data_IF_114483444075
#
_entry.id   IF_114483444075
#
_cell.length_a   1.000
_cell.length_b   1.000
_cell.length_c   1.000
_cell.angle_alpha   90.00
_cell.angle_beta   90.00
_cell.angle_gamma   90.00
#
_symmetry.space_group_name_H-M   'P 1'
#
loop_
_entity.id
_entity.type
_entity.pdbx_description
1 polymer ?
#
# COMPACT_ATOMS: atom_id res chain seq x y z
N UNK A 1 -42.19 -49.88 -12.23
CA UNK A 1 -41.10 -48.68 -12.30
C UNK A 1 -41.36 -47.54 -12.98
N UNK A 2 -42.07 -46.57 -12.34
CA UNK A 2 -42.09 -45.51 -13.79
C UNK A 2 -41.24 -44.64 -13.14
N UNK A 3 -39.95 -44.08 -13.76
CA UNK A 3 -38.77 -43.30 -13.86
C UNK A 3 -39.30 -41.88 -14.07
N UNK A 4 -39.06 -40.78 -12.80
CA UNK A 4 -39.83 -39.83 -12.85
C UNK A 4 -38.90 -38.70 -13.48
N UNK A 5 -39.82 -37.95 -14.26
CA UNK A 5 -39.53 -36.95 -15.62
C UNK A 5 -38.37 -35.77 -14.95
N UNK A 6 -37.86 -35.56 -15.79
CA UNK A 6 -36.40 -34.86 -14.90
C UNK A 6 -36.42 -33.31 -14.84
N UNK A 7 -36.03 -33.07 -13.66
CA UNK A 7 -35.22 -31.82 -13.02
C UNK A 7 -34.71 -30.74 -13.99
N UNK A 8 -35.05 -29.57 -14.58
CA UNK A 8 -34.52 -28.71 -15.58
C UNK A 8 -33.69 -27.98 -15.09
N UNK A 9 -33.11 -27.64 -14.84
CA UNK A 9 -32.16 -26.71 -13.96
C UNK A 9 -32.45 -25.21 -14.54
N UNK A 10 -33.51 -24.68 -13.67
CA UNK A 10 -33.76 -23.29 -13.74
C UNK A 10 -32.12 -22.67 -13.62
N UNK A 11 -32.22 -21.96 -14.70
CA UNK A 11 -30.90 -21.36 -15.28
C UNK A 11 -30.78 -19.85 -14.24
N UNK A 12 -29.76 -19.21 -13.78
CA UNK A 12 -29.48 -18.46 -13.16
C UNK A 12 -29.39 -17.03 -13.60
N UNK A 13 -30.36 -16.27 -13.77
CA UNK A 13 -30.56 -15.00 -13.75
C UNK A 13 -29.69 -14.29 -13.66
N UNK A 14 -28.44 -13.77 -14.06
CA UNK A 14 -27.44 -13.33 -13.68
C UNK A 14 -27.99 -11.80 -13.55
N UNK A 15 -28.23 -11.30 -11.85
CA UNK A 15 -29.22 -9.78 -11.82
C UNK A 15 -28.40 -8.60 -12.55
N UNK A 16 -29.10 -7.93 -12.82
CA UNK A 16 -29.01 -6.81 -14.32
C UNK A 16 -27.82 -6.31 -13.19
N UNK A 17 -27.38 -5.22 -13.76
CA UNK A 17 -25.80 -4.34 -12.63
C UNK A 17 -27.19 -3.37 -12.67
N UNK A 18 -26.93 -2.83 -10.96
CA UNK A 18 -27.91 -2.12 -10.72
C UNK A 18 -27.07 -0.71 -10.52
N UNK A 19 -27.01 0.06 -11.19
CA UNK A 19 -26.18 1.55 -11.31
C UNK A 19 -27.01 2.47 -10.25
N UNK A 20 -25.73 2.58 -9.25
CA UNK A 20 -26.12 3.36 -8.37
C UNK A 20 -25.52 4.45 -8.37
N UNK A 21 -26.13 5.81 -8.42
CA UNK A 21 -25.34 6.92 -8.34
C UNK A 21 -24.95 7.37 -7.49
N UNK A 22 -24.17 7.42 -6.65
CA UNK A 22 -23.35 8.25 -5.26
C UNK A 22 -23.35 10.08 -6.08
N UNK A 23 -23.82 10.67 -5.33
CA UNK A 23 -23.82 11.98 -5.32
C UNK A 23 -22.42 12.59 -3.99
N UNK A 24 -21.48 13.00 -4.50
CA UNK A 24 -20.42 13.41 -3.49
C UNK A 24 -20.76 14.60 -2.61
N UNK A 25 -20.84 15.00 -1.40
CA UNK A 25 -20.96 16.27 -0.59
C UNK A 25 -20.53 17.51 -1.13
N UNK A 26 -20.72 18.61 -1.39
CA UNK A 26 -20.87 19.65 -2.23
C UNK A 26 -19.47 20.48 -1.79
N UNK A 27 -19.46 20.03 0.03
CA UNK A 27 -18.06 20.49 0.56
C UNK A 27 -17.08 19.71 0.25
N UNK A 28 -17.06 18.92 -0.56
CA UNK A 28 -15.60 18.20 -0.95
C UNK A 28 -15.29 18.42 -2.16
N UNK A 29 -13.94 19.38 -2.08
CA UNK A 29 -12.92 19.94 -2.89
C UNK A 29 -12.43 18.89 -3.77
N UNK A 30 -13.06 18.18 -4.99
CA UNK A 30 -12.92 16.97 -5.60
C UNK A 30 -12.29 17.58 -6.71
N UNK A 31 -12.12 18.91 -7.03
CA UNK A 31 -11.35 19.60 -8.24
C UNK A 31 -9.37 19.57 -8.17
N UNK A 32 -9.39 18.84 -6.68
CA UNK A 32 -7.84 18.62 -6.86
C UNK A 32 -7.49 17.06 -6.35
N UNK A 33 -8.33 16.40 -6.55
CA UNK A 33 -8.35 14.50 -6.61
C UNK A 33 -8.46 14.34 -7.79
N UNK A 34 -7.21 13.80 -8.33
CA UNK A 34 -7.10 12.60 -9.19
C UNK A 34 -6.99 11.24 -8.73
N UNK A 35 -7.52 9.98 -9.52
CA UNK A 35 -7.27 8.75 -9.79
C UNK A 35 -6.65 8.26 -10.74
N UNK A 36 -5.34 7.49 -10.42
CA UNK A 36 -4.89 6.92 -12.14
C UNK A 36 -4.56 5.61 -11.80
N UNK A 37 -4.65 5.10 -12.63
CA UNK A 37 -4.42 3.41 -12.62
C UNK A 37 -3.07 3.60 -12.91
N UNK A 38 -2.00 2.67 -12.58
CA UNK A 38 -0.43 2.82 -12.76
C UNK A 38 0.07 1.99 -11.35
N UNK A 39 1.11 1.51 -12.36
CA UNK A 39 2.61 0.81 -11.26
C UNK A 39 2.96 1.37 -10.39
N UNK A 40 2.70 0.79 -8.61
CA UNK A 40 3.56 1.94 -8.14
C UNK A 40 4.91 1.68 -7.29
N UNK A 41 5.46 0.58 -8.82
CA UNK A 41 7.16 0.25 -8.98
C UNK A 41 7.50 1.30 -10.12
N UNK A 42 6.10 1.49 -11.06
CA UNK A 42 6.51 2.66 -12.17
C UNK A 42 5.76 3.85 -12.24
N UNK A 43 6.06 4.88 -11.45
CA UNK A 43 4.84 5.88 -11.43
C UNK A 43 5.01 6.71 -12.65
N UNK A 44 3.96 7.13 -12.79
CA UNK A 44 3.92 8.02 -14.19
C UNK A 44 3.90 9.68 -14.29
N UNK A 45 4.77 9.61 -12.90
CA UNK A 45 4.76 10.99 -12.79
C UNK A 45 6.93 11.21 -12.85
N UNK A 46 7.26 12.48 -13.70
CA UNK A 46 8.61 12.72 -13.37
C UNK A 46 8.77 12.56 -12.05
N UNK A 47 11.11 12.78 -12.28
CA UNK A 47 11.74 12.98 -11.32
C UNK A 47 11.12 14.26 -10.57
N UNK A 48 11.22 14.29 -8.89
CA UNK A 48 11.02 15.97 -8.17
C UNK A 48 9.38 16.18 -8.30
N UNK A 49 8.96 15.17 -8.59
CA UNK A 49 7.46 15.85 -9.10
C UNK A 49 6.30 16.56 -7.92
N UNK A 50 6.84 15.67 -6.79
CA UNK A 50 6.33 15.75 -5.89
C UNK A 50 6.22 16.08 -4.55
N UNK A 51 5.86 17.30 -3.50
CA UNK A 51 6.47 17.62 -2.12
C UNK A 51 6.28 16.71 -0.94
N UNK A 52 5.10 16.27 -1.38
CA UNK A 52 4.66 15.09 -0.31
C UNK A 52 3.88 13.58 -0.63
N UNK A 53 4.60 12.53 -0.14
CA UNK A 53 4.64 11.30 -0.71
C UNK A 53 3.33 10.09 0.45
N UNK A 54 2.53 9.60 0.27
CA UNK A 54 2.17 8.74 1.22
C UNK A 54 2.01 7.03 1.08
N UNK A 55 2.74 6.18 1.30
CA UNK A 55 2.35 4.85 1.35
C UNK A 55 1.67 3.94 2.25
N UNK A 56 0.56 3.88 2.04
CA UNK A 56 -0.64 3.17 3.11
C UNK A 56 -1.23 1.74 2.92
N UNK A 57 -0.45 0.92 3.40
CA UNK A 57 -0.64 -0.60 3.50
C UNK A 57 -0.77 -1.29 1.92
N UNK A 58 0.66 -0.80 1.34
CA UNK A 58 0.96 -1.21 -0.43
C UNK A 58 2.42 -1.80 -0.15
N UNK A 59 3.38 -1.01 0.70
CA UNK A 59 4.97 -1.55 0.77
C UNK A 59 4.90 -3.39 0.96
N UNK A 60 3.78 -3.78 1.39
CA UNK A 60 3.91 -5.34 1.43
C UNK A 60 2.79 -5.97 0.87
N UNK A 61 2.64 -5.28 -0.21
CA UNK A 61 1.89 -6.05 -1.26
C UNK A 61 2.11 -5.83 -2.98
N UNK A 62 3.01 -5.36 -3.13
CA UNK A 62 4.12 -5.06 -4.54
C UNK A 62 5.30 -6.41 -4.22
N UNK A 63 5.84 -6.53 -5.52
CA UNK A 63 6.78 -7.87 -5.86
C UNK A 63 8.06 -7.27 -5.42
N UNK A 64 8.30 -6.24 -5.62
CA UNK A 64 9.49 -5.41 -5.04
C UNK A 64 9.61 -4.23 -4.06
N UNK A 65 9.38 -4.29 -2.86
CA UNK A 65 9.24 -3.14 -1.75
C UNK A 65 10.37 -2.15 -1.91
N UNK A 66 11.45 -2.62 -1.91
CA UNK A 66 12.66 -1.96 -2.65
C UNK A 66 12.10 -1.04 -3.83
N UNK A 67 11.88 -1.27 -5.34
CA UNK A 67 11.43 -0.75 -5.95
C UNK A 67 10.64 0.22 -5.97
N UNK A 68 9.29 -0.39 -4.65
CA UNK A 68 8.64 0.89 -4.59
C UNK A 68 9.29 2.32 -3.59
N UNK A 69 9.86 2.04 -2.96
CA UNK A 69 10.84 2.90 -2.13
C UNK A 69 11.87 3.41 -2.92
N UNK A 70 12.77 3.14 -3.96
CA UNK A 70 13.60 4.06 -5.00
C UNK A 70 12.09 4.47 -5.90
N UNK A 71 11.21 4.14 -6.03
CA UNK A 71 10.40 4.79 -6.89
C UNK A 71 9.62 6.25 -6.34
N UNK A 72 9.12 6.06 -5.15
CA UNK A 72 8.74 7.62 -3.86
C UNK A 72 9.83 8.31 -4.04
N UNK A 73 11.32 7.86 -4.04
CA UNK A 73 12.19 8.56 -3.53
C UNK A 73 12.53 8.96 -4.91
N UNK A 74 12.34 8.60 -6.47
CA UNK A 74 12.34 9.45 -7.58
C UNK A 74 11.53 10.40 -7.55
N UNK A 75 10.01 9.98 -7.02
CA UNK A 75 9.40 11.23 -8.08
C UNK A 75 9.12 12.38 -6.57
N UNK A 76 9.31 11.95 -5.51
CA UNK A 76 9.77 13.18 -4.40
C UNK A 76 10.91 14.36 -4.70
N UNK A 77 10.72 15.43 -4.37
CA UNK A 77 11.46 16.80 -4.37
C UNK A 77 12.82 15.78 -3.76
N UNK A 78 13.88 16.46 -3.72
CA UNK A 78 14.97 16.02 -2.89
C UNK A 78 15.30 17.25 -1.70
N UNK A 79 14.43 18.36 -2.21
CA UNK A 79 14.16 19.34 -0.76
C UNK A 79 12.56 19.70 -0.43
N UNK A 80 12.46 20.07 0.83
CA UNK A 80 11.16 20.44 1.53
C UNK A 80 9.74 19.54 1.22
N UNK A 81 9.81 18.12 1.31
CA UNK A 81 9.56 17.30 0.62
C UNK A 81 9.16 16.27 1.88
N UNK A 82 8.17 15.73 2.28
CA UNK A 82 7.47 14.91 3.29
C UNK A 82 7.23 13.43 2.58
N UNK A 83 7.33 12.47 3.33
CA UNK A 83 6.92 11.12 3.14
C UNK A 83 6.57 10.42 4.28
N UNK A 84 5.21 9.87 4.10
CA UNK A 84 4.53 9.11 4.92
C UNK A 84 4.66 7.50 4.56
N UNK A 85 5.13 6.44 5.57
CA UNK A 85 4.83 5.23 5.24
C UNK A 85 4.17 4.22 6.05
N UNK A 86 2.52 3.88 5.93
CA UNK A 86 2.38 3.11 7.02
C UNK A 86 1.99 1.35 6.51
N UNK A 87 2.22 0.66 7.04
CA UNK A 87 1.86 -0.77 6.66
C UNK A 87 2.24 -1.97 8.00
N UNK A 88 0.94 -2.61 8.09
CA UNK A 88 1.23 -3.59 8.83
C UNK A 88 2.60 -4.93 8.39
N UNK A 89 3.24 -4.44 7.53
CA UNK A 89 4.39 -5.21 7.18
C UNK A 89 4.30 -6.96 7.22
N UNK A 90 3.06 -7.52 6.68
CA UNK A 90 2.63 -8.16 6.66
C UNK A 90 2.91 -9.17 5.40
N UNK A 91 3.87 -9.87 5.00
CA UNK A 91 5.12 -9.94 3.96
C UNK A 91 4.07 -11.58 3.66
N UNK A 92 3.91 -11.70 2.66
CA UNK A 92 3.37 -13.01 1.96
C UNK A 92 3.94 -13.08 0.55
N UNK A 93 4.69 -14.73 0.58
CA UNK A 93 5.07 -15.39 -0.45
C UNK A 93 4.32 -15.32 -2.04
N UNK A 94 2.86 -14.87 -1.69
CA UNK A 94 1.97 -14.93 -2.75
C UNK A 94 2.39 -13.68 -3.58
N UNK A 95 2.70 -12.57 -2.94
CA UNK A 95 3.06 -11.24 -3.38
C UNK A 95 4.53 -10.99 -3.78
N UNK A 96 5.87 -11.14 -2.91
CA UNK A 96 6.87 -11.30 -3.02
C UNK A 96 7.42 -12.15 -2.46
N UNK A 97 8.29 -12.82 -3.48
CA UNK A 97 9.78 -13.53 -2.77
C UNK A 97 10.43 -13.38 -1.16
N UNK A 98 10.55 -14.13 -0.57
CA UNK A 98 11.41 -13.95 0.43
C UNK A 98 12.01 -12.78 1.09
N UNK A 99 13.01 -13.50 -0.06
CA UNK A 99 14.29 -12.41 -0.36
C UNK A 99 14.27 -10.81 -0.43
N UNK A 100 13.00 -10.39 -1.27
CA UNK A 100 12.41 -8.91 -1.71
C UNK A 100 12.26 -8.18 -0.30
N UNK A 101 11.46 -9.14 0.94
CA UNK A 101 10.96 -8.39 1.91
C UNK A 101 12.34 -7.63 2.42
N UNK A 102 11.88 -6.51 3.04
CA UNK A 102 11.96 -5.47 3.82
C UNK A 102 12.24 -5.81 5.78
N UNK A 103 11.95 -6.96 5.77
CA UNK A 103 11.71 -7.98 7.20
C UNK A 103 11.32 -8.98 7.61
N UNK A 104 11.03 -9.26 8.42
CA UNK A 104 10.16 -10.53 8.67
C UNK A 104 11.00 -11.99 8.61
N UNK A 105 12.44 -11.19 8.64
CA UNK A 105 13.74 -12.41 8.00
C UNK A 105 14.15 -12.65 9.34
N UNK A 106 14.86 -14.05 9.86
CA UNK A 106 15.84 -14.09 10.78
C UNK A 106 17.20 -14.10 10.48
N UNK A 107 17.29 -14.09 9.18
CA UNK A 107 18.68 -14.12 8.44
C UNK A 107 19.13 -13.70 6.90
N UNK A 108 19.73 -12.79 6.76
CA UNK A 108 19.72 -11.97 5.80
C UNK A 108 19.91 -11.12 5.51
N UNK A 109 19.73 -10.51 4.09
CA UNK A 109 19.17 -8.88 3.61
C UNK A 109 17.51 -8.22 4.76
N UNK A 110 17.91 -7.36 5.34
CA UNK A 110 16.68 -6.81 6.10
C UNK A 110 16.11 -8.04 7.23
N UNK A 111 17.07 -8.59 8.12
CA UNK A 111 16.65 -9.23 9.20
C UNK A 111 15.46 -8.62 10.11
N UNK A 112 14.83 -9.10 11.11
CA UNK A 112 14.05 -8.44 12.23
C UNK A 112 13.00 -7.37 11.49
N UNK A 113 12.37 -6.54 12.39
CA UNK A 113 10.86 -5.73 12.14
C UNK A 113 11.01 -4.94 10.84
N UNK A 114 10.11 -5.04 10.04
CA UNK A 114 9.83 -3.84 8.73
C UNK A 114 10.23 -2.48 9.14
N UNK A 115 9.56 -1.89 10.09
CA UNK A 115 9.71 -0.51 10.47
C UNK A 115 11.15 -0.37 11.02
N UNK A 116 12.18 -0.97 11.56
CA UNK A 116 13.41 -0.68 11.75
C UNK A 116 14.09 -0.91 10.65
N UNK A 117 14.12 -1.68 9.59
CA UNK A 117 14.92 -1.50 8.09
C UNK A 117 14.13 -0.52 7.56
N UNK A 118 12.75 -0.11 7.40
CA UNK A 118 12.54 0.93 6.33
C UNK A 118 13.55 2.53 7.08
N UNK A 119 13.32 2.71 9.01
CA UNK A 119 14.32 3.69 9.03
C UNK A 119 15.33 3.78 8.62
N UNK A 120 16.20 2.97 8.81
CA UNK A 120 17.39 2.49 8.93
C UNK A 120 17.69 2.70 7.11
N UNK A 121 17.20 2.22 6.50
CA UNK A 121 17.06 2.51 4.58
C UNK A 121 17.01 4.43 4.57
N UNK A 122 16.01 4.84 5.30
CA UNK A 122 15.60 6.33 5.27
C UNK A 122 16.42 7.28 5.42
N UNK A 123 17.43 6.65 6.76
CA UNK A 123 18.65 8.01 7.07
C UNK A 123 19.95 7.68 6.92
N UNK A 124 20.00 6.86 5.82
CA UNK A 124 21.69 6.13 5.53
C UNK A 124 21.72 7.40 4.44
N UNK A 125 22.71 8.09 4.64
CA UNK A 125 23.26 9.40 4.23
C UNK A 125 24.31 9.12 2.78
N UNK A 126 24.24 7.94 2.47
CA UNK A 126 25.42 7.18 1.22
C UNK A 126 24.33 6.06 1.09
N UNK A 127 23.18 5.90 0.98
CA UNK A 127 22.33 4.23 1.36
C UNK A 127 21.58 4.12 -0.55
N UNK A 128 20.88 3.18 -0.50
CA UNK A 128 20.08 2.68 -1.89
C UNK A 128 19.25 3.95 -2.39
N UNK A 129 18.81 4.92 -1.18
CA UNK A 129 17.79 6.43 -1.03
C UNK A 129 18.33 7.46 -1.79
N UNK A 130 20.04 7.62 -1.89
CA UNK A 130 20.64 8.76 -1.86
C UNK A 130 20.66 9.51 -0.62
N UNK A 131 20.15 10.82 -0.83
CA UNK A 131 20.11 11.79 -0.05
C UNK A 131 19.49 11.17 1.39
N UNK A 132 20.04 11.56 2.58
CA UNK A 132 19.34 10.78 3.53
C UNK A 132 17.96 11.59 4.53
N UNK A 133 17.00 11.18 4.00
CA UNK A 133 15.73 11.34 4.87
C UNK A 133 15.83 12.14 6.02
N UNK A 134 15.04 12.55 7.22
CA UNK A 134 15.17 12.57 8.70
C UNK A 134 13.78 11.99 8.83
N UNK A 135 13.58 11.09 9.84
CA UNK A 135 12.80 10.32 10.22
C UNK A 135 12.52 11.38 11.57
N UNK A 136 11.31 12.00 11.60
CA UNK A 136 10.15 12.66 12.49
C UNK A 136 9.40 11.69 13.36
N UNK A 137 8.77 10.84 13.25
CA UNK A 137 8.08 10.31 13.95
C UNK A 137 8.03 8.85 13.39
N UNK A 138 7.99 7.98 14.37
CA UNK A 138 7.35 6.99 13.63
C UNK A 138 6.58 5.83 15.42
N UNK A 139 5.45 5.13 14.78
CA UNK A 139 4.95 4.53 16.20
C UNK A 139 3.83 3.68 15.47
N UNK A 140 2.84 3.18 15.36
CA UNK A 140 2.12 1.85 15.11
C UNK A 140 0.87 2.76 15.55
N UNK A 141 -0.36 2.28 14.79
CA UNK A 141 -1.82 2.38 15.02
C UNK A 141 -2.76 1.23 14.38
N UNK A 142 -3.60 1.61 15.16
CA UNK A 142 -4.95 0.07 15.51
C UNK A 142 -5.77 0.49 14.18
N UNK A 143 -6.54 -0.18 13.02
CA UNK A 143 -7.30 0.13 12.15
C UNK A 143 -8.22 -1.15 12.15
N UNK A 144 -9.08 -1.04 11.84
CA UNK A 144 -10.30 -1.75 11.65
C UNK A 144 -10.77 -2.00 10.12
N UNK A 145 -10.35 -2.74 9.64
CA UNK A 145 -11.31 -3.19 8.36
C UNK A 145 -12.34 -3.91 8.26
N UNK A 146 -13.19 -3.43 7.53
CA UNK A 146 -14.79 -3.78 7.82
C UNK A 146 -15.06 -4.83 6.46
N UNK A 147 -15.02 -5.19 6.26
CA UNK A 147 -16.00 -6.74 5.11
C UNK A 147 -17.50 -5.64 4.79
N UNK A 148 -17.95 -6.45 6.05
CA UNK A 148 -19.65 -5.56 6.46
C UNK A 148 -19.25 -5.76 7.47
N UNK A 149 -21.26 -5.28 8.05
CA UNK A 149 -21.73 -4.52 9.07
C UNK A 149 -20.71 -5.35 10.32
N UNK A 150 -20.83 -6.78 10.00
CA UNK A 150 -20.55 -8.03 11.41
C UNK A 150 -18.87 -8.40 10.88
N UNK A 151 -18.46 -7.91 10.48
CA UNK A 151 -16.99 -8.90 9.73
C UNK A 151 -15.76 -7.70 9.86
N UNK A 152 -15.26 -7.77 11.07
CA UNK A 152 -13.72 -7.10 10.57
C UNK A 152 -12.97 -7.89 10.94
N UNK A 153 -11.30 -6.85 10.13
CA UNK A 153 -10.04 -7.35 11.09
C UNK A 153 -9.82 -6.29 11.44
N UNK A 154 -8.99 -6.64 12.87
CA UNK A 154 -8.30 -5.33 13.72
C UNK A 154 -6.76 -6.37 12.76
N UNK A 155 -6.22 -4.62 12.65
CA UNK A 155 -4.90 -4.41 12.25
C UNK A 155 -4.01 -3.61 13.06
N UNK A 156 -2.73 -4.20 13.07
CA UNK A 156 -2.27 -2.79 13.28
C UNK A 156 -0.95 -2.50 12.52
N UNK A 157 -0.94 -1.19 12.23
CA UNK A 157 0.11 -1.23 11.34
C UNK A 157 1.47 0.10 11.84
N UNK A 158 2.11 -0.10 11.45
CA UNK A 158 3.52 0.76 12.09
C UNK A 158 3.53 1.46 10.20
N UNK A 159 4.05 2.85 11.64
CA UNK A 159 4.04 3.73 10.00
C UNK A 159 5.68 4.76 10.91
N UNK A 160 6.19 5.34 9.70
CA UNK A 160 7.06 6.39 9.76
C UNK A 160 6.72 7.72 8.99
N UNK A 161 7.04 8.64 9.77
CA UNK A 161 7.41 10.11 9.11
C UNK A 161 8.39 10.80 8.48
N UNK A 162 8.75 10.69 7.51
CA UNK A 162 10.26 11.65 6.99
C UNK A 162 10.17 12.97 6.69
N UNK A 163 10.98 13.65 6.65
CA UNK A 163 11.46 14.49 5.96
C UNK A 163 12.64 15.37 5.04
N UNK A 164 12.98 15.66 4.06
CA UNK A 164 14.20 16.23 3.49
C UNK A 164 13.74 17.44 3.11
#
# INVERSE_FOLDING_TARGET
MKTPPGLRRLGRATPAPCDATITLPEEWKSEKVEFIVGDALALPFRRDAVSSFASLNLIDKVPSPMGHLNEMNRVTKDNDAQFLLSDPFSWSEAVADREEWLGGKEVGNFPGKGLDNIVRLLEEKQGRLGSAWRVEERDSVWWKIRTHANHYELIRSCFVKASR
#
